data_IF_356922473112
#
_entry.id   IF_356922473112
#
_cell.length_a   1.000
_cell.length_b   1.000
_cell.length_c   1.000
_cell.angle_alpha   90.00
_cell.angle_beta   90.00
_cell.angle_gamma   90.00
#
_symmetry.space_group_name_H-M   'P 1'
#
loop_
_entity.id
_entity.type
_entity.pdbx_description
1 polymer ?
#
# COMPACT_ATOMS: atom_id res chain seq x y z
N UNK A 1 8.34 11.72 20.27
CA UNK A 1 8.25 12.83 18.96
C UNK A 1 8.21 11.49 17.73
N UNK A 2 7.04 12.01 16.82
CA UNK A 2 6.03 11.75 15.88
C UNK A 2 7.30 11.74 14.53
N UNK A 3 8.08 11.10 14.11
CA UNK A 3 9.01 10.37 13.09
C UNK A 3 8.00 10.52 11.87
N UNK A 4 7.26 10.00 11.52
CA UNK A 4 5.93 10.16 10.76
C UNK A 4 5.98 11.98 9.85
N UNK A 5 5.55 12.35 11.21
CA UNK A 5 5.54 13.94 10.93
C UNK A 5 6.37 14.85 10.80
N UNK A 6 7.86 14.28 10.93
CA UNK A 6 8.90 14.82 11.24
C UNK A 6 9.54 14.98 10.15
N UNK A 7 9.53 13.24 9.08
CA UNK A 7 9.94 13.01 7.41
C UNK A 7 8.82 14.18 6.31
N UNK A 8 7.36 13.81 6.64
CA UNK A 8 6.84 14.77 5.69
C UNK A 8 6.57 16.39 5.98
N UNK A 9 7.02 16.97 7.15
CA UNK A 9 7.71 17.89 7.80
C UNK A 9 8.67 18.83 6.53
N UNK A 10 9.55 17.65 6.47
CA UNK A 10 11.03 18.18 5.98
C UNK A 10 10.92 18.18 4.69
N UNK A 11 10.39 17.28 3.65
CA UNK A 11 10.05 17.24 2.83
C UNK A 11 9.12 18.09 1.86
N UNK A 12 8.05 18.18 2.83
CA UNK A 12 6.30 18.66 2.23
C UNK A 12 5.50 18.03 2.02
N UNK A 13 4.40 18.30 1.75
CA UNK A 13 3.20 17.50 1.54
C UNK A 13 2.92 17.50 -0.53
N UNK A 14 3.47 18.26 -0.94
CA UNK A 14 3.23 18.07 -2.49
C UNK A 14 4.23 17.46 -2.68
N UNK A 15 5.62 17.02 -2.00
CA UNK A 15 7.15 15.90 -2.44
C UNK A 15 6.59 14.41 -2.31
N UNK A 16 5.85 14.68 -0.99
CA UNK A 16 5.47 13.35 -0.61
C UNK A 16 4.37 12.35 -1.05
N UNK A 17 3.25 13.32 -1.35
CA UNK A 17 2.46 12.91 -2.27
C UNK A 17 2.52 12.54 -3.61
N UNK A 18 3.67 13.32 -4.43
CA UNK A 18 4.47 12.84 -5.59
C UNK A 18 5.28 11.48 -5.32
N UNK A 19 5.70 11.25 -4.07
CA UNK A 19 6.99 9.99 -3.87
C UNK A 19 5.38 8.84 -3.73
N UNK A 20 4.19 9.25 -3.08
CA UNK A 20 3.23 8.25 -2.78
C UNK A 20 2.99 7.47 -4.21
N UNK A 21 3.20 8.61 -5.20
CA UNK A 21 2.61 8.08 -6.86
C UNK A 21 3.22 6.98 -7.29
N UNK A 22 4.84 7.18 -7.16
CA UNK A 22 5.68 6.87 -7.65
C UNK A 22 5.86 5.44 -6.58
N UNK A 23 5.55 5.38 -5.91
CA UNK A 23 5.82 3.56 -4.93
C UNK A 23 4.97 3.24 -5.33
N UNK A 24 3.39 3.64 -5.34
CA UNK A 24 2.25 2.91 -5.96
C UNK A 24 2.81 2.24 -6.76
N UNK A 25 3.60 2.89 -8.04
CA UNK A 25 3.44 2.53 -9.44
C UNK A 25 4.45 1.41 -9.07
N UNK A 26 5.83 1.72 -8.30
CA UNK A 26 6.66 0.11 -8.08
C UNK A 26 6.24 -0.70 -7.18
N UNK A 27 4.91 -0.62 -6.73
CA UNK A 27 4.57 -1.73 -5.77
C UNK A 27 3.61 -2.61 -7.10
N UNK A 28 2.64 -1.61 -8.24
CA UNK A 28 2.09 -2.65 -9.15
C UNK A 28 2.62 -3.12 -10.13
N UNK A 29 4.18 -2.21 -10.55
CA UNK A 29 5.31 -4.04 -10.92
C UNK A 29 5.82 -4.39 -10.10
N UNK A 30 5.87 -4.80 -8.94
CA UNK A 30 6.84 -5.91 -8.23
C UNK A 30 5.52 -7.11 -8.26
N UNK A 31 4.16 -6.45 -8.33
CA UNK A 31 3.16 -7.41 -8.37
C UNK A 31 3.12 -8.23 -9.95
N UNK A 32 3.07 -7.18 -10.79
CA UNK A 32 2.86 -7.89 -12.32
C UNK A 32 3.82 -8.79 -12.57
N UNK A 33 5.36 -8.35 -11.99
CA UNK A 33 6.67 -9.45 -11.81
C UNK A 33 6.20 -10.73 -11.60
N UNK A 34 6.17 -10.85 -10.11
CA UNK A 34 5.44 -12.22 -9.25
C UNK A 34 4.50 -12.50 -9.95
N UNK A 35 3.50 -12.13 -10.53
CA UNK A 35 2.15 -12.79 -10.83
C UNK A 35 2.78 -13.80 -12.46
N UNK A 36 3.45 -13.08 -13.43
CA UNK A 36 4.07 -13.36 -14.48
C UNK A 36 4.72 -14.81 -14.52
N UNK A 37 4.99 -14.94 -13.49
CA UNK A 37 6.29 -15.96 -12.95
C UNK A 37 5.48 -17.19 -11.97
N UNK A 38 4.60 -16.99 -11.32
CA UNK A 38 4.43 -17.81 -10.17
C UNK A 38 4.11 -18.99 -9.88
N UNK A 39 3.20 -19.48 -11.41
CA UNK A 39 2.87 -20.91 -11.74
C UNK A 39 3.89 -21.60 -12.51
N UNK A 40 5.22 -20.94 -13.00
CA UNK A 40 6.03 -21.75 -13.27
C UNK A 40 7.08 -22.31 -12.47
N UNK A 41 7.62 -23.68 -12.81
CA UNK A 41 8.30 -23.89 -11.40
C UNK A 41 9.38 -23.86 -11.95
N UNK A 42 10.21 -23.82 -13.16
CA UNK A 42 11.29 -22.89 -12.50
C UNK A 42 11.67 -21.74 -12.28
N UNK A 43 10.93 -20.78 -12.15
CA UNK A 43 11.49 -19.59 -11.00
C UNK A 43 11.32 -19.85 -9.34
N UNK A 44 11.07 -21.14 -9.62
CA UNK A 44 10.97 -21.54 -7.88
C UNK A 44 11.68 -20.67 -6.59
N UNK A 45 12.53 -20.45 -7.31
CA UNK A 45 13.51 -19.49 -6.41
C UNK A 45 13.83 -18.05 -6.27
N UNK A 46 13.09 -17.36 -7.62
CA UNK A 46 12.87 -16.13 -8.02
C UNK A 46 11.76 -15.75 -6.97
N UNK A 47 11.07 -16.91 -7.00
CA UNK A 47 9.34 -16.09 -6.37
C UNK A 47 9.65 -15.52 -4.96
N UNK A 48 11.09 -16.36 -4.47
CA UNK A 48 11.37 -15.89 -3.01
C UNK A 48 11.70 -14.08 -3.21
N UNK A 49 12.45 -13.93 -4.02
CA UNK A 49 12.93 -12.49 -3.98
C UNK A 49 12.14 -11.68 -4.54
N UNK A 50 11.11 -11.77 -4.98
CA UNK A 50 9.89 -10.81 -6.29
C UNK A 50 9.18 -11.29 -4.76
N UNK A 51 8.37 -11.80 -4.31
CA UNK A 51 7.90 -12.15 -2.89
C UNK A 51 8.28 -10.37 -2.22
N UNK A 52 9.60 -10.68 -1.76
CA UNK A 52 10.66 -9.86 -0.98
C UNK A 52 10.01 -8.25 -1.41
N UNK A 53 10.30 -8.49 -3.01
CA UNK A 53 10.12 -6.63 -3.57
C UNK A 53 8.64 -6.44 -3.03
N UNK A 54 7.67 -7.20 -3.41
CA UNK A 54 6.42 -6.55 -3.18
C UNK A 54 6.34 -6.23 -1.35
N UNK A 55 6.60 -7.37 -0.73
CA UNK A 55 7.39 -6.82 0.80
C UNK A 55 7.87 -5.20 0.73
N UNK A 56 8.63 -5.52 0.73
CA UNK A 56 9.68 -3.91 0.74
C UNK A 56 8.36 -2.58 0.16
N UNK A 57 8.11 -3.11 -1.55
CA UNK A 57 7.54 -1.86 -2.03
C UNK A 57 5.75 -1.45 -1.05
N UNK A 58 5.17 -2.15 -0.63
CA UNK A 58 4.10 -2.68 1.06
C UNK A 58 4.24 -1.61 1.82
N UNK A 59 6.06 -1.69 2.72
CA UNK A 59 6.23 -1.34 3.30
C UNK A 59 6.35 0.37 2.85
N UNK A 60 6.80 0.64 2.08
CA UNK A 60 7.12 1.99 1.41
C UNK A 60 6.02 2.49 1.00
N UNK A 61 4.95 2.14 0.35
CA UNK A 61 3.50 2.86 0.85
C UNK A 61 2.90 2.73 1.56
N UNK A 62 3.25 1.79 3.30
CA UNK A 62 2.55 2.33 3.89
C UNK A 62 3.25 3.24 4.91
N UNK A 63 4.55 3.69 5.10
CA UNK A 63 5.05 4.48 5.38
C UNK A 63 4.86 6.11 5.03
N UNK A 64 4.55 6.16 3.51
CA UNK A 64 4.23 7.66 3.22
C UNK A 64 2.77 7.79 3.48
N UNK A 65 1.78 6.44 3.59
CA UNK A 65 0.30 6.99 4.02
C UNK A 65 0.27 7.11 5.22
N UNK A 66 0.80 7.06 6.27
CA UNK A 66 1.30 7.07 7.63
C UNK A 66 1.75 8.73 7.60
N UNK A 67 2.43 9.07 7.13
CA UNK A 67 3.04 10.72 7.09
C UNK A 67 2.25 11.53 6.83
N UNK A 68 1.22 11.08 5.57
CA UNK A 68 0.32 11.54 4.93
C UNK A 68 -0.73 11.64 6.11
N UNK A 69 -1.69 10.85 6.89
CA UNK A 69 -2.24 10.53 7.86
C UNK A 69 -1.78 11.32 9.04
N UNK A 70 -0.45 11.31 9.35
CA UNK A 70 -0.38 12.35 10.83
C UNK A 70 -0.02 13.76 10.45
N UNK A 71 0.37 14.35 9.04
CA UNK A 71 -0.01 15.50 8.56
C UNK A 71 -1.33 16.64 8.26
N UNK A 72 -2.33 15.48 8.26
CA UNK A 72 -3.49 15.82 8.61
C UNK A 72 -4.32 15.45 9.65
N UNK A 73 -3.51 14.90 10.46
CA UNK A 73 -3.73 15.07 11.63
C UNK A 73 -4.79 13.94 12.24
N UNK A 74 -4.88 12.71 11.46
CA UNK A 74 -5.93 11.73 11.23
C UNK A 74 -5.76 11.21 12.09
N UNK A 75 -6.29 10.59 13.30
CA UNK A 75 -6.78 9.06 13.98
C UNK A 75 -6.80 8.03 13.34
N UNK A 76 -5.97 7.09 14.01
CA UNK A 76 -6.03 5.37 13.04
C UNK A 76 -7.66 5.19 13.55
N UNK A 77 -8.41 5.18 14.85
CA UNK A 77 -9.70 5.35 14.61
C UNK A 77 -10.61 6.08 13.58
N UNK A 78 -10.21 6.84 13.28
CA UNK A 78 -11.31 7.82 12.04
C UNK A 78 -11.16 6.76 10.80
N UNK A 79 -9.89 6.58 10.74
CA UNK A 79 -9.48 5.54 9.62
C UNK A 79 -9.99 3.81 9.49
N UNK A 80 -10.15 3.62 10.41
CA UNK A 80 -10.07 2.26 10.86
C UNK A 80 -11.86 1.95 10.72
N UNK A 81 -12.82 3.33 11.38
CA UNK A 81 -14.13 2.94 10.93
C UNK A 81 -14.62 3.50 9.89
N UNK A 82 -13.98 4.16 8.92
CA UNK A 82 -14.43 4.29 7.56
C UNK A 82 -14.05 2.46 6.74
N UNK A 83 -12.84 2.10 6.83
CA UNK A 83 -12.37 1.03 6.32
C UNK A 83 -13.35 -0.15 6.59
N UNK A 84 -13.95 0.20 7.80
CA UNK A 84 -14.45 -1.08 8.13
C UNK A 84 -15.81 -1.56 7.68
N UNK A 85 -16.53 -0.09 7.22
CA UNK A 85 -17.19 0.38 6.39
C UNK A 85 -17.28 -0.18 5.15
N UNK A 86 -16.57 0.12 4.64
CA UNK A 86 -16.15 0.07 3.39
C UNK A 86 -15.58 -1.65 2.62
N UNK A 87 -15.56 -2.31 3.98
CA UNK A 87 -14.90 -3.57 3.64
C UNK A 87 -16.64 -4.38 3.66
N UNK A 88 -17.10 -4.42 4.57
CA UNK A 88 -18.66 -4.18 4.65
C UNK A 88 -18.88 -4.47 3.72
N UNK A 89 -19.38 -3.44 3.30
CA UNK A 89 -20.23 -2.96 1.72
C UNK A 89 -19.20 -3.91 1.00
N UNK A 90 -18.29 -3.57 0.11
CA UNK A 90 -17.30 -4.46 -0.70
C UNK A 90 -18.14 -6.02 -0.39
N UNK A 91 -17.63 -6.47 0.54
CA UNK A 91 -18.19 -7.91 0.76
C UNK A 91 -20.12 -8.01 -0.08
N UNK A 92 -21.19 -7.58 0.75
CA UNK A 92 -22.04 -7.18 -0.31
C UNK A 92 -22.30 -7.02 -1.11
N UNK A 93 -21.31 -6.11 -1.82
CA UNK A 93 -21.27 -5.84 -3.39
C UNK A 93 -20.77 -7.15 -4.24
N UNK A 94 -19.58 -7.69 -3.69
CA UNK A 94 -19.32 -9.05 -4.29
C UNK A 94 -19.88 -10.46 -3.83
N UNK A 95 -20.96 -11.13 -2.47
CA UNK A 95 -21.89 -11.13 -2.98
C UNK A 95 -23.37 -10.92 -4.22
N UNK A 96 -23.30 -9.88 -4.34
CA UNK A 96 -24.64 -9.77 -5.25
C UNK A 96 -24.25 -9.78 -7.11
N UNK A 97 -22.68 -9.73 -6.85
CA UNK A 97 -22.52 -9.60 -8.26
C UNK A 97 -21.96 -11.33 -8.77
N UNK A 98 -22.29 -11.78 -7.22
CA UNK A 98 -21.84 -13.66 -7.35
C UNK A 98 -22.85 -14.26 -7.95
N UNK A 99 -24.46 -13.70 -7.78
CA UNK A 99 -25.93 -14.11 -8.49
C UNK A 99 -25.96 -14.53 -9.99
#
# INVERSE_FOLDING_TARGET
MNRELEIINHYGINHQQRKLEEEVFELQEAIIKYESVKDDVSYARELIQLRGNIIEELADVHLLLNQIQEYYKIQDEEVLGVYVGKLERTLVRMGNESR
#
